data_IF_418113064165
#
_entry.id   IF_418113064165
#
_cell.length_a   1.000
_cell.length_b   1.000
_cell.length_c   1.000
_cell.angle_alpha   90.00
_cell.angle_beta   90.00
_cell.angle_gamma   90.00
#
_symmetry.space_group_name_H-M   'P 1'
#
loop_
_entity.id
_entity.type
_entity.pdbx_description
1 polymer ?
#
# COMPACT_ATOMS: atom_id res chain seq x y z
N UNK A 1 -39.04 -1.15 18.22
CA UNK A 1 -38.35 -1.04 19.21
C UNK A 1 -37.12 -0.35 18.82
N UNK A 2 -36.90 0.75 18.94
CA UNK A 2 -35.57 1.80 18.61
C UNK A 2 -35.25 1.94 19.63
N UNK A 3 -34.11 1.51 20.28
CA UNK A 3 -33.52 1.46 21.29
C UNK A 3 -33.17 3.35 21.82
N UNK A 4 -33.35 3.70 22.93
CA UNK A 4 -33.31 5.13 23.00
C UNK A 4 -31.57 5.38 23.22
N UNK A 5 -31.39 6.25 22.14
CA UNK A 5 -30.47 6.55 22.00
C UNK A 5 -29.51 7.42 23.65
N UNK A 6 -28.95 6.84 24.19
CA UNK A 6 -28.14 7.14 25.45
C UNK A 6 -27.31 8.64 24.89
N UNK A 7 -27.92 9.36 25.61
CA UNK A 7 -27.50 11.25 25.39
C UNK A 7 -26.41 10.68 26.31
N UNK A 8 -25.39 10.46 25.96
CA UNK A 8 -23.72 10.65 26.46
C UNK A 8 -23.41 12.37 26.85
N UNK A 9 -23.98 12.50 28.25
CA UNK A 9 -23.92 13.65 29.12
C UNK A 9 -22.25 13.57 29.24
N UNK A 10 -21.63 14.66 28.42
CA UNK A 10 -20.19 14.64 29.06
C UNK A 10 -19.84 14.60 30.44
N UNK A 11 -19.03 14.18 31.21
CA UNK A 11 -19.00 13.43 32.66
C UNK A 11 -18.04 14.63 32.82
N UNK A 12 -18.69 16.18 33.66
CA UNK A 12 -18.11 17.11 34.40
C UNK A 12 -17.73 16.30 35.41
N UNK A 13 -16.73 15.71 35.55
CA UNK A 13 -16.07 15.12 37.09
C UNK A 13 -14.66 16.05 37.09
N UNK A 14 -14.78 16.34 38.21
CA UNK A 14 -13.15 17.14 38.91
C UNK A 14 -12.18 16.05 39.26
N UNK A 15 -10.86 16.24 38.80
CA UNK A 15 -9.77 15.08 39.14
C UNK A 15 -9.78 13.74 38.34
N UNK A 16 -10.08 13.98 36.47
CA UNK A 16 -9.97 13.10 35.94
C UNK A 16 -9.31 12.96 34.90
N UNK A 17 -8.57 12.41 34.16
CA UNK A 17 -8.06 12.20 33.72
C UNK A 17 -8.59 11.19 32.39
N UNK A 18 -8.33 11.41 31.28
CA UNK A 18 -9.29 10.50 29.56
C UNK A 18 -8.04 10.17 29.11
N UNK A 19 -7.81 8.52 28.97
CA UNK A 19 -7.20 8.21 27.40
C UNK A 19 -8.16 7.44 27.00
N UNK A 20 -7.55 8.34 25.45
CA UNK A 20 -8.06 7.61 24.55
C UNK A 20 -7.18 7.18 23.54
N UNK A 21 -7.58 5.40 23.59
CA UNK A 21 -6.63 4.88 22.71
C UNK A 21 -7.40 4.26 21.58
N UNK A 22 -6.90 4.38 20.35
CA UNK A 22 -7.40 4.07 19.17
C UNK A 22 -5.97 3.51 18.25
N UNK A 23 -6.41 2.28 17.46
CA UNK A 23 -5.64 1.61 16.60
C UNK A 23 -6.22 1.08 15.44
N UNK A 24 -4.89 1.82 14.09
CA UNK A 24 -4.85 1.45 12.87
C UNK A 24 -5.11 -0.28 12.48
N UNK A 25 -5.89 -0.19 11.36
CA UNK A 25 -6.52 -1.87 11.12
C UNK A 25 -5.01 -2.38 10.28
N UNK A 26 -4.09 -1.65 10.06
CA UNK A 26 -3.05 -2.02 9.69
C UNK A 26 -1.51 -0.99 10.06
N UNK A 27 -0.39 -1.43 10.26
CA UNK A 27 1.06 -1.25 10.71
C UNK A 27 1.50 0.44 10.46
N UNK A 28 1.61 1.19 10.85
CA UNK A 28 1.95 2.15 10.29
C UNK A 28 2.86 3.18 10.66
N UNK A 29 3.55 4.20 10.07
CA UNK A 29 3.96 5.34 10.86
C UNK A 29 3.68 6.29 11.34
N UNK A 30 4.49 5.92 12.72
CA UNK A 30 3.89 7.03 14.00
C UNK A 30 4.79 8.49 13.54
N UNK A 31 3.73 9.28 13.64
CA UNK A 31 3.72 10.96 12.87
C UNK A 31 4.20 11.76 14.34
N UNK A 32 4.05 11.66 15.68
CA UNK A 32 4.18 12.68 16.58
C UNK A 32 5.16 11.82 17.70
N UNK A 33 6.23 12.20 18.67
CA UNK A 33 6.79 11.43 19.45
C UNK A 33 5.70 11.45 20.70
N UNK A 34 5.71 10.72 21.74
CA UNK A 34 5.28 10.90 23.15
C UNK A 34 6.09 11.60 24.12
N UNK A 35 4.97 12.47 24.53
CA UNK A 35 4.90 13.66 24.95
C UNK A 35 4.31 14.57 24.30
N UNK A 36 4.02 14.65 23.05
CA UNK A 36 3.43 15.22 22.14
C UNK A 36 2.27 16.49 22.47
N UNK A 37 1.82 17.59 23.00
CA UNK A 37 0.98 17.94 22.60
C UNK A 37 0.02 18.07 21.25
N UNK A 38 -1.40 17.30 21.36
CA UNK A 38 -1.97 17.35 19.95
C UNK A 38 -3.19 18.20 19.76
N UNK A 39 -3.80 18.20 18.36
CA UNK A 39 -5.13 19.35 18.25
C UNK A 39 -5.93 17.96 17.58
N UNK A 40 -7.12 18.29 17.82
CA UNK A 40 -8.15 17.20 17.41
C UNK A 40 -7.57 16.56 15.59
N UNK A 41 -7.00 17.82 14.91
CA UNK A 41 -6.77 17.65 13.61
C UNK A 41 -5.49 17.29 13.27
N UNK A 42 -4.44 17.14 14.26
CA UNK A 42 -3.14 16.61 14.21
C UNK A 42 -3.17 15.05 13.96
N UNK A 43 -2.33 14.70 12.82
CA UNK A 43 -2.19 13.27 12.45
C UNK A 43 -1.10 13.28 12.83
N UNK A 44 -1.32 11.82 13.96
CA UNK A 44 -0.36 11.09 15.12
C UNK A 44 -0.29 9.98 14.12
N UNK A 45 -0.75 9.14 13.12
CA UNK A 45 -0.27 7.82 12.35
C UNK A 45 -0.59 8.17 11.21
N UNK A 46 0.01 7.19 10.26
CA UNK A 46 -0.35 7.18 8.78
C UNK A 46 -0.11 5.85 8.52
N UNK A 47 -0.86 4.92 7.97
CA UNK A 47 -0.65 3.74 7.71
C UNK A 47 -1.50 3.33 6.47
N UNK A 48 -1.13 2.13 5.69
CA UNK A 48 -1.63 1.95 4.08
C UNK A 48 -2.94 1.32 4.56
N UNK A 49 -3.85 2.08 3.47
CA UNK A 49 -5.57 1.90 3.10
C UNK A 49 -5.96 0.01 3.42
N UNK A 50 -5.05 -0.47 2.81
CA UNK A 50 -4.86 -1.82 2.23
C UNK A 50 -3.42 -2.84 2.21
N UNK A 51 -3.47 -3.96 2.69
CA UNK A 51 -2.52 -4.90 2.10
C UNK A 51 -2.28 -5.00 0.64
N UNK A 52 -1.21 -4.45 -0.15
CA UNK A 52 -0.62 -4.75 -1.45
C UNK A 52 -1.21 -6.04 -1.89
N UNK A 53 -1.79 -6.50 -2.44
CA UNK A 53 -1.83 -7.79 -3.74
C UNK A 53 -1.14 -8.31 -4.52
N UNK A 54 0.20 -8.18 -4.93
CA UNK A 54 1.24 -8.49 -6.04
C UNK A 54 0.43 -9.02 -6.48
N UNK A 55 0.89 -9.49 -8.24
CA UNK A 55 0.78 -10.44 -9.61
C UNK A 55 1.72 -10.54 -10.37
N UNK A 56 2.13 -12.13 -10.64
CA UNK A 56 3.03 -12.51 -10.91
C UNK A 56 2.24 -12.61 -12.11
N UNK A 57 3.25 -12.40 -13.42
CA UNK A 57 2.89 -12.45 -14.50
C UNK A 57 4.11 -13.44 -15.62
N UNK A 58 3.99 -14.39 -16.19
CA UNK A 58 4.32 -15.77 -16.83
C UNK A 58 5.56 -15.17 -17.70
N UNK A 59 5.90 -14.25 -17.77
CA UNK A 59 6.43 -13.21 -19.55
C UNK A 59 7.56 -14.35 -19.92
N UNK A 60 8.09 -15.41 -19.68
CA UNK A 60 8.74 -16.59 -19.89
C UNK A 60 7.76 -17.05 -21.15
N UNK A 61 6.98 -17.59 -20.55
CA UNK A 61 5.88 -18.60 -21.09
C UNK A 61 5.31 -17.72 -22.35
N UNK A 62 4.55 -16.97 -21.79
CA UNK A 62 4.02 -15.93 -23.12
C UNK A 62 4.65 -15.36 -24.21
N UNK A 63 6.01 -14.76 -24.01
CA UNK A 63 6.92 -14.55 -24.69
C UNK A 63 7.48 -15.75 -25.89
N UNK A 64 7.74 -17.29 -24.86
CA UNK A 64 8.04 -18.43 -25.08
C UNK A 64 9.85 -18.06 -25.47
N UNK A 65 9.97 -17.46 -24.09
CA UNK A 65 11.41 -17.33 -24.04
C UNK A 65 12.04 -18.50 -22.79
N UNK A 66 13.84 -18.88 -22.63
CA UNK A 66 13.85 -18.88 -21.46
C UNK A 66 13.89 -18.08 -20.37
N UNK A 67 13.41 -19.02 -19.38
CA UNK A 67 13.53 -17.88 -18.28
C UNK A 67 14.63 -16.90 -17.96
N UNK A 68 16.11 -17.42 -17.44
CA UNK A 68 17.05 -16.80 -17.76
C UNK A 68 17.30 -15.52 -18.63
N UNK A 69 16.71 -15.39 -19.53
CA UNK A 69 16.70 -14.23 -20.48
C UNK A 69 15.47 -12.90 -20.28
N UNK A 70 14.61 -13.20 -19.69
CA UNK A 70 13.25 -12.46 -19.25
C UNK A 70 13.49 -10.76 -19.11
N UNK A 71 14.80 -10.72 -17.94
CA UNK A 71 15.38 -9.33 -17.54
C UNK A 71 15.68 -8.88 -18.28
N UNK A 72 16.50 -8.88 -19.45
CA UNK A 72 16.58 -8.85 -20.73
C UNK A 72 15.79 -7.81 -21.49
N UNK A 73 14.63 -8.33 -22.24
CA UNK A 73 13.23 -8.19 -22.00
C UNK A 73 12.32 -7.13 -21.90
N UNK A 74 12.51 -6.98 -20.42
CA UNK A 74 11.65 -5.79 -19.90
C UNK A 74 11.47 -4.73 -20.86
N UNK A 75 10.80 -3.49 -20.83
CA UNK A 75 10.45 -2.74 -21.34
C UNK A 75 11.11 -1.16 -20.85
N UNK A 76 10.75 -1.76 -19.19
CA UNK A 76 11.66 -0.49 -18.42
C UNK A 76 12.25 -1.22 -17.41
N UNK A 77 12.65 -0.83 -16.20
CA UNK A 77 13.93 -1.50 -15.51
C UNK A 77 13.00 -1.72 -14.35
N UNK A 78 13.22 -2.58 -13.33
CA UNK A 78 12.69 -2.82 -11.90
C UNK A 78 12.62 -1.55 -11.28
N UNK A 79 11.36 -1.50 -10.76
CA UNK A 79 11.10 0.04 -9.83
C UNK A 79 10.65 0.73 -10.48
N UNK A 80 10.38 0.61 -12.09
CA UNK A 80 9.35 1.46 -12.92
C UNK A 80 8.33 1.24 -12.60
N UNK A 81 7.39 2.21 -12.53
CA UNK A 81 5.54 1.98 -12.67
C UNK A 81 5.26 1.57 -13.63
N UNK A 82 4.19 1.19 -13.99
CA UNK A 82 4.13 0.80 -15.16
C UNK A 82 2.00 0.84 -14.64
N UNK A 83 1.35 1.01 -16.05
CA UNK A 83 -0.19 1.10 -16.18
C UNK A 83 -0.83 -0.18 -16.94
N UNK A 84 -2.12 -0.75 -16.25
CA UNK A 84 -2.83 -1.73 -16.48
C UNK A 84 -2.55 -1.43 -18.09
N UNK A 85 -1.75 -2.84 -18.75
CA UNK A 85 -2.38 -2.39 -20.39
C UNK A 85 -1.00 -2.24 -20.88
N UNK A 86 -0.21 -1.72 -20.23
CA UNK A 86 0.95 -1.42 -20.29
C UNK A 86 1.86 -2.36 -20.88
N UNK A 87 2.75 -2.69 -22.07
CA UNK A 87 3.63 -3.81 -22.32
C UNK A 87 4.85 -3.35 -21.38
N UNK A 88 5.06 -4.70 -20.78
CA UNK A 88 6.10 -4.74 -19.11
C UNK A 88 7.45 -5.57 -20.24
N UNK A 89 7.29 -6.51 -21.08
CA UNK A 89 8.00 -7.06 -21.66
C UNK A 89 7.84 -7.49 -23.39
N UNK A 90 8.89 -7.19 -24.23
CA UNK A 90 8.57 -7.14 -25.37
C UNK A 90 9.98 -8.73 -26.10
N UNK A 91 9.48 -9.35 -27.28
CA UNK A 91 10.49 -10.12 -27.86
C UNK A 91 9.92 -10.27 -29.67
N UNK A 92 11.15 -9.90 -30.33
CA UNK A 92 10.77 -10.24 -31.63
C UNK A 92 10.51 -11.68 -32.46
N UNK A 93 9.42 -11.76 -32.87
CA UNK A 93 9.61 -13.23 -33.07
C UNK A 93 8.79 -13.23 -34.80
N UNK A 94 10.32 -13.40 -35.43
CA UNK A 94 10.19 -13.28 -36.94
C UNK A 94 9.72 -12.21 -37.70
N UNK A 95 9.18 -11.76 -38.04
CA UNK A 95 8.33 -10.42 -38.76
C UNK A 95 7.44 -9.56 -37.66
N UNK A 96 7.19 -10.46 -36.46
CA UNK A 96 6.22 -10.07 -35.61
C UNK A 96 6.82 -9.07 -34.13
N UNK A 97 6.62 -8.35 -33.41
CA UNK A 97 6.82 -8.15 -31.94
C UNK A 97 5.86 -8.79 -31.04
N UNK A 98 6.10 -9.42 -30.11
CA UNK A 98 5.00 -9.88 -29.30
C UNK A 98 5.14 -9.10 -27.98
N UNK A 99 4.44 -8.69 -27.34
CA UNK A 99 4.21 -7.97 -26.25
C UNK A 99 3.90 -8.82 -25.38
N UNK A 100 4.22 -8.64 -23.89
CA UNK A 100 3.31 -8.99 -22.83
C UNK A 100 2.66 -7.63 -21.72
N UNK A 101 1.63 -7.36 -21.58
CA UNK A 101 1.02 -6.42 -20.78
C UNK A 101 0.94 -6.34 -19.57
N UNK A 102 0.90 -5.41 -18.71
CA UNK A 102 0.78 -5.49 -17.07
C UNK A 102 -0.68 -5.98 -17.15
N UNK A 103 -0.88 -6.63 -16.39
CA UNK A 103 -2.74 -6.67 -15.97
C UNK A 103 -3.20 -5.76 -14.82
N UNK A 104 -2.49 -5.50 -13.95
CA UNK A 104 -2.93 -4.41 -13.01
C UNK A 104 -1.52 -3.12 -12.93
N UNK A 105 -2.65 -1.55 -12.91
CA UNK A 105 -1.10 -0.48 -12.52
C UNK A 105 -0.11 -0.85 -10.77
N UNK A 106 0.65 -0.62 -11.10
CA UNK A 106 1.82 -1.09 -10.51
C UNK A 106 3.05 -0.63 -10.62
N UNK A 107 4.22 -1.08 -9.59
CA UNK A 107 5.92 -1.14 -9.76
C UNK A 107 5.94 -2.63 -10.15
N UNK A 108 6.71 -2.10 -11.31
CA UNK A 108 7.81 -4.01 -11.72
C UNK A 108 8.79 -3.88 -10.20
N UNK A 109 8.52 -4.60 -9.66
CA UNK A 109 8.82 -5.44 -8.07
C UNK A 109 10.50 -6.07 -8.59
N UNK A 110 9.89 -7.41 -9.32
CA UNK A 110 10.87 -8.46 -9.35
C UNK A 110 10.81 -9.08 -10.68
N UNK A 111 12.16 -9.57 -11.10
CA UNK A 111 11.97 -10.85 -11.91
C UNK A 111 12.50 -12.36 -11.42
N UNK A 112 11.97 -12.94 -11.20
CA UNK A 112 11.65 -14.09 -11.09
C UNK A 112 12.66 -15.12 -12.22
N UNK A 113 13.86 -15.19 -12.21
CA UNK A 113 15.03 -15.80 -14.10
C UNK A 113 14.77 -17.28 -13.51
N UNK A 114 14.62 -17.88 -12.66
CA UNK A 114 14.51 -18.82 -12.39
C UNK A 114 13.08 -19.55 -13.83
N UNK A 115 12.46 -19.13 -12.63
CA UNK A 115 11.07 -19.33 -13.20
C UNK A 115 10.23 -18.25 -14.42
N UNK A 116 10.89 -17.22 -14.94
CA UNK A 116 10.46 -16.37 -15.80
C UNK A 116 9.15 -15.70 -15.87
N UNK A 117 9.35 -15.24 -14.54
CA UNK A 117 8.19 -14.36 -14.08
C UNK A 117 8.81 -12.73 -13.90
N UNK A 118 7.23 -12.09 -13.87
CA UNK A 118 7.76 -10.60 -13.34
C UNK A 118 6.66 -10.54 -12.57
N UNK A 119 6.93 -10.02 -11.27
CA UNK A 119 6.03 -9.71 -9.77
C UNK A 119 5.58 -8.17 -9.90
N UNK A 120 4.44 -7.21 -10.10
CA UNK A 120 4.01 -6.13 -9.88
C UNK A 120 3.27 -6.62 -8.50
N UNK A 121 4.03 -4.92 -8.10
CA UNK A 121 2.97 -4.62 -6.68
C UNK A 121 1.89 -3.76 -6.78
N UNK A 122 0.79 -3.79 -6.71
CA UNK A 122 -0.08 -2.08 -6.66
C UNK A 122 0.68 -1.64 -5.31
N UNK A 123 0.47 -0.11 -6.20
CA UNK A 123 0.45 1.13 -4.80
C UNK A 123 -1.16 1.18 -4.01
N UNK A 124 -0.60 1.39 -2.69
CA UNK A 124 -1.97 1.23 -1.77
C UNK A 124 -1.65 2.64 -1.44
N UNK A 125 -2.94 3.40 -1.12
CA UNK A 125 -3.20 4.81 -0.62
C UNK A 125 -2.76 4.52 1.04
N UNK A 126 -2.66 5.83 1.53
CA UNK A 126 -1.87 5.95 3.10
C UNK A 126 -3.49 6.30 3.79
N UNK A 127 -3.74 5.99 4.74
CA UNK A 127 -4.74 6.95 5.75
C UNK A 127 -4.15 7.64 7.19
N UNK A 128 -4.23 8.48 7.20
CA UNK A 128 -3.81 9.30 8.35
C UNK A 128 -5.12 9.36 8.90
N UNK A 129 -4.60 9.24 10.19
CA UNK A 129 -5.11 9.12 11.57
C UNK A 129 -5.29 10.55 12.37
N UNK A 130 -6.12 11.19 12.46
CA UNK A 130 -6.27 12.37 13.63
C UNK A 130 -6.11 12.02 15.10
N UNK A 131 -5.76 12.98 15.90
CA UNK A 131 -5.96 12.58 17.55
C UNK A 131 -7.03 12.94 17.74
N UNK A 132 -8.08 13.78 16.92
CA UNK A 132 -9.51 13.73 17.17
C UNK A 132 -9.85 14.30 18.70
N UNK A 133 -9.21 14.43 19.27
CA UNK A 133 -8.95 15.10 20.43
C UNK A 133 -7.47 16.34 21.30
N UNK A 134 -8.20 17.39 21.64
CA UNK A 134 -7.25 17.95 22.72
C UNK A 134 -6.36 16.93 23.98
N UNK A 135 -4.88 17.09 24.08
CA UNK A 135 -4.34 16.40 24.78
C UNK A 135 -3.07 16.51 24.25
N UNK A 136 -2.13 15.07 25.42
CA UNK A 136 -0.69 14.78 25.38
C UNK A 136 -0.71 13.40 24.97
N UNK A 137 0.28 13.32 23.94
CA UNK A 137 0.60 12.01 23.53
C UNK A 137 0.91 10.70 24.23
N UNK A 138 0.74 10.04 25.51
CA UNK A 138 1.14 9.20 26.35
C UNK A 138 2.00 7.84 26.11
N UNK A 139 1.91 7.09 24.29
CA UNK A 139 2.11 5.48 24.54
C UNK A 139 1.95 6.02 22.83
N UNK A 140 2.64 4.72 21.99
CA UNK A 140 2.92 5.36 20.17
C UNK A 140 3.11 4.21 19.66
#
# INVERSE_FOLDING_TARGET
MEKPLVKQVPALSREVALIVERRAGLPGEVRVPVGARVEPSTVVLSAPSSVPRPVTVHVARELGLSPGVVRRHLTRPLGSQVSAGEPIASARRGLRTAQVTAPITGQLAEVDEQLGTVTITPAVASIDYAALVHGEVIEA
#
